data_IF_780949137462
#
_entry.id   IF_780949137462
#
_cell.length_a   1.000
_cell.length_b   1.000
_cell.length_c   1.000
_cell.angle_alpha   90.00
_cell.angle_beta   90.00
_cell.angle_gamma   90.00
#
_symmetry.space_group_name_H-M   'P 1'
#
loop_
_entity.id
_entity.type
_entity.pdbx_description
1 polymer ?
#
# COMPACT_ATOMS: atom_id res chain seq x y z
N UNK A 1 -22.56 -13.38 41.63
CA UNK A 1 -22.20 -14.92 41.71
C UNK A 1 -23.10 -14.73 40.17
N UNK A 2 -22.19 -15.13 38.75
CA UNK A 2 -22.98 -15.30 37.86
C UNK A 2 -22.79 -14.23 36.65
N UNK A 3 -21.81 -14.16 36.01
CA UNK A 3 -21.66 -13.98 34.78
C UNK A 3 -22.16 -13.48 33.79
N UNK A 4 -22.17 -12.21 33.05
CA UNK A 4 -22.67 -11.57 31.97
C UNK A 4 -21.38 -11.87 30.93
N UNK A 5 -21.54 -13.35 30.06
CA UNK A 5 -20.81 -13.71 29.00
C UNK A 5 -21.66 -12.65 27.38
N UNK A 6 -20.51 -11.48 27.82
CA UNK A 6 -20.58 -11.21 26.25
C UNK A 6 -19.47 -11.46 25.01
N UNK A 7 -20.07 -12.63 24.35
CA UNK A 7 -19.22 -12.99 23.12
C UNK A 7 -18.50 -11.44 22.57
N UNK A 8 -16.98 -11.90 21.98
CA UNK A 8 -16.43 -10.97 21.43
C UNK A 8 -16.67 -10.70 20.14
N UNK A 9 -17.65 -9.16 20.37
CA UNK A 9 -17.74 -8.11 18.39
C UNK A 9 -16.78 -8.45 17.43
N UNK A 10 -16.96 -9.62 16.45
CA UNK A 10 -16.05 -9.63 15.08
C UNK A 10 -16.07 -8.24 14.82
N UNK A 11 -14.80 -7.13 15.30
CA UNK A 11 -14.41 -6.06 14.61
C UNK A 11 -13.64 -6.49 14.03
N UNK A 12 -14.21 -5.76 12.04
CA UNK A 12 -13.36 -5.63 11.45
C UNK A 12 -12.90 -4.77 11.95
N UNK A 13 -11.46 -4.47 11.89
CA UNK A 13 -10.68 -3.40 12.58
C UNK A 13 -10.04 -3.40 11.43
N UNK A 14 -10.52 -1.91 10.80
CA UNK A 14 -9.71 -0.78 9.76
C UNK A 14 -8.52 -0.01 9.97
N UNK A 15 -7.65 -0.59 9.47
CA UNK A 15 -5.98 0.06 9.71
C UNK A 15 -5.42 1.06 8.92
N UNK A 16 -6.06 2.24 9.80
CA UNK A 16 -5.82 3.63 8.84
C UNK A 16 -3.86 3.66 8.97
N UNK A 17 -3.20 3.40 7.38
CA UNK A 17 -1.99 3.43 7.82
C UNK A 17 -1.45 5.26 7.53
N UNK A 18 -1.16 5.59 8.88
CA UNK A 18 -0.67 6.86 8.34
C UNK A 18 1.09 6.50 8.42
N UNK A 19 1.66 6.82 7.33
CA UNK A 19 3.31 7.01 6.90
C UNK A 19 3.58 8.72 7.17
N UNK A 20 4.43 9.07 8.31
CA UNK A 20 4.95 10.15 8.47
C UNK A 20 6.10 9.63 6.94
N UNK A 21 5.52 10.58 6.06
CA UNK A 21 6.86 11.18 5.52
C UNK A 21 6.80 12.86 4.84
N UNK A 22 7.36 13.44 6.13
CA UNK A 22 7.60 14.79 6.40
C UNK A 22 7.91 15.67 4.82
N UNK A 23 6.75 15.35 4.18
CA UNK A 23 6.17 16.81 3.28
C UNK A 23 5.10 16.89 2.57
N UNK A 24 4.07 17.44 3.16
CA UNK A 24 2.78 17.92 2.38
C UNK A 24 2.24 17.33 1.47
N UNK A 25 1.25 16.11 1.57
CA UNK A 25 -0.22 16.12 0.70
C UNK A 25 -0.50 14.95 0.98
N UNK A 26 -1.76 14.87 0.88
CA UNK A 26 -3.23 14.25 1.23
C UNK A 26 -2.75 12.72 0.83
N UNK A 27 -2.73 12.02 1.47
CA UNK A 27 -3.48 9.99 1.58
C UNK A 27 -4.79 10.05 1.55
N UNK A 28 -4.90 9.48 -0.04
CA UNK A 28 -6.69 9.21 -0.11
C UNK A 28 -6.77 7.85 -0.25
N UNK A 29 -8.07 7.78 0.47
CA UNK A 29 -8.14 6.06 0.59
C UNK A 29 -9.31 5.99 -0.54
N UNK A 30 -9.05 5.19 -1.64
CA UNK A 30 -9.24 4.97 -2.46
C UNK A 30 -10.59 3.84 -2.72
N UNK A 31 -10.76 2.91 -1.46
CA UNK A 31 -11.93 2.47 -1.01
C UNK A 31 -11.25 1.12 -0.10
N UNK A 32 -11.84 0.61 1.04
CA UNK A 32 -11.48 -0.38 1.75
C UNK A 32 -9.92 -0.32 2.26
N UNK A 33 -9.20 -0.68 1.88
CA UNK A 33 -8.12 -1.66 2.46
C UNK A 33 -7.20 -0.90 1.61
N UNK A 34 -7.22 0.32 0.57
CA UNK A 34 -5.95 0.40 -0.46
C UNK A 34 -5.92 2.19 -0.29
N UNK A 35 -4.42 2.37 -0.57
CA UNK A 35 -4.08 3.80 0.26
C UNK A 35 -3.36 3.70 -1.53
N UNK A 36 -3.21 5.34 -1.79
CA UNK A 36 -2.31 6.00 -2.79
C UNK A 36 -1.16 7.30 -1.77
N UNK A 37 0.29 6.92 -2.20
CA UNK A 37 1.14 7.16 -1.65
C UNK A 37 1.87 8.12 -3.18
N UNK A 38 1.68 9.61 -2.92
CA UNK A 38 2.21 10.43 -3.99
C UNK A 38 3.92 10.60 -3.71
N UNK A 39 4.90 10.48 -4.28
CA UNK A 39 5.82 10.77 -4.10
C UNK A 39 6.43 12.39 -5.06
N UNK A 40 6.41 12.99 -4.55
CA UNK A 40 7.54 14.44 -5.40
C UNK A 40 8.65 14.92 -5.47
N UNK A 41 9.51 15.43 -6.13
CA UNK A 41 10.57 15.68 -6.09
C UNK A 41 11.59 13.89 -6.18
N UNK A 42 11.30 13.13 -6.22
CA UNK A 42 12.13 12.11 -6.49
C UNK A 42 13.28 12.16 -7.33
N UNK A 43 14.49 12.15 -7.32
CA UNK A 43 15.98 12.15 -7.98
C UNK A 43 15.88 11.20 -9.25
N UNK A 44 15.31 9.69 -8.76
CA UNK A 44 15.66 7.97 -9.18
C UNK A 44 15.28 7.68 -8.62
N UNK A 45 15.15 5.87 -9.11
CA UNK A 45 14.22 4.92 -8.75
C UNK A 45 14.76 4.32 -7.91
N UNK A 46 16.04 4.25 -6.99
CA UNK A 46 16.73 4.22 -5.71
C UNK A 46 16.07 5.09 -4.53
N UNK A 47 15.67 6.61 -4.90
CA UNK A 47 14.59 7.19 -3.77
C UNK A 47 13.54 6.43 -3.71
N UNK A 48 12.84 6.04 -4.91
CA UNK A 48 11.39 5.30 -5.14
C UNK A 48 11.57 4.05 -4.06
N UNK A 49 12.39 3.56 -4.11
CA UNK A 49 13.00 1.90 -3.51
C UNK A 49 12.92 2.01 -2.06
N UNK A 50 14.01 2.80 -1.60
CA UNK A 50 14.14 3.18 -0.50
C UNK A 50 12.59 3.51 0.24
N UNK A 51 11.55 4.26 -0.12
CA UNK A 51 10.48 4.59 0.50
C UNK A 51 9.56 3.55 0.46
N UNK A 52 9.18 2.89 -0.93
CA UNK A 52 9.07 1.40 -0.85
C UNK A 52 9.22 0.16 0.26
N UNK A 53 10.76 0.25 0.82
CA UNK A 53 11.32 -0.37 1.36
C UNK A 53 10.57 -0.38 2.66
N UNK A 54 10.94 0.92 3.29
CA UNK A 54 10.50 1.57 4.30
C UNK A 54 8.64 0.86 4.70
N UNK A 55 7.83 1.36 3.70
CA UNK A 55 6.63 1.19 4.24
C UNK A 55 6.38 -0.26 4.53
N UNK A 56 7.40 -1.09 3.37
CA UNK A 56 7.30 -2.49 3.74
C UNK A 56 7.88 -3.01 5.13
N UNK A 57 9.15 -2.06 5.55
CA UNK A 57 9.56 -2.63 7.33
C UNK A 57 8.35 -2.33 8.36
N UNK A 58 7.73 -0.84 8.04
CA UNK A 58 6.35 -0.38 8.70
C UNK A 58 5.73 -1.39 8.58
N UNK A 59 5.09 -1.93 7.91
CA UNK A 59 3.91 -2.75 7.48
C UNK A 59 4.17 -4.30 8.43
N UNK A 60 5.41 -4.74 8.19
CA UNK A 60 5.83 -6.07 8.42
C UNK A 60 6.13 -6.10 10.10
N UNK A 61 6.54 -4.79 10.53
CA UNK A 61 6.61 -4.29 11.95
C UNK A 61 5.00 -5.31 12.40
N UNK A 62 5.59 -5.82 14.03
CA UNK A 62 4.23 -6.82 14.68
C UNK A 62 3.68 -5.72 15.64
N UNK A 63 2.26 -5.52 14.92
CA UNK A 63 1.04 -4.17 15.73
C UNK A 63 0.31 -4.82 16.65
N UNK A 64 0.47 -4.05 18.00
CA UNK A 64 -0.80 -3.83 18.87
C UNK A 64 -2.48 -3.93 18.07
N UNK A 65 -2.94 -4.82 17.66
CA UNK A 65 -4.66 -4.76 18.07
C UNK A 65 -5.15 -5.52 18.83
N UNK A 66 -5.72 -4.47 20.03
CA UNK A 66 -7.36 -5.57 20.51
C UNK A 66 -6.06 -6.68 21.62
N UNK A 67 -5.32 -6.26 22.31
CA UNK A 67 -4.33 -6.88 22.51
C UNK A 67 -3.97 -8.38 22.04
N UNK A 68 -4.06 -8.26 21.01
CA UNK A 68 -3.02 -9.01 19.78
C UNK A 68 -1.44 -8.87 19.14
N UNK A 69 -0.98 -9.22 18.67
CA UNK A 69 0.04 -9.08 17.67
C UNK A 69 -0.27 -9.34 16.29
N UNK A 70 -0.55 -8.33 15.64
CA UNK A 70 -0.77 -8.49 13.89
C UNK A 70 0.35 -8.27 13.17
N UNK A 71 0.82 -8.73 11.95
CA UNK A 71 1.81 -8.17 11.00
C UNK A 71 0.66 -8.20 9.66
N UNK A 72 1.36 -7.25 8.83
CA UNK A 72 0.38 -6.58 8.50
C UNK A 72 1.50 -6.95 6.75
N UNK A 73 0.70 -7.19 5.65
CA UNK A 73 1.58 -7.36 4.46
C UNK A 73 0.50 -6.86 3.05
N UNK A 74 1.71 -5.92 2.48
CA UNK A 74 1.04 -5.49 1.38
C UNK A 74 1.21 -5.15 0.03
N UNK A 75 0.82 -5.50 -0.77
CA UNK A 75 0.86 -5.24 -2.63
C UNK A 75 1.14 -4.18 -3.01
N UNK A 76 2.29 -3.40 -3.59
CA UNK A 76 2.27 -2.29 -4.03
C UNK A 76 2.35 -2.45 -5.92
N UNK A 77 2.15 -1.25 -6.14
CA UNK A 77 2.03 -1.23 -7.67
C UNK A 77 2.70 0.68 -7.67
N UNK A 78 3.39 0.58 -8.57
CA UNK A 78 4.78 2.11 -8.52
C UNK A 78 4.36 2.43 -10.06
N UNK A 79 4.07 3.70 -9.97
CA UNK A 79 4.16 4.10 -11.83
C UNK A 79 4.76 5.85 -11.57
N UNK A 80 5.38 5.84 -12.17
CA UNK A 80 6.12 7.26 -12.19
C UNK A 80 6.04 7.97 -13.41
N UNK A 81 5.96 9.33 -13.11
CA UNK A 81 5.78 10.12 -14.34
C UNK A 81 7.33 10.79 -14.56
N UNK A 82 7.72 10.30 -16.31
CA UNK A 82 6.34 10.85 -16.94
C UNK A 82 6.36 9.12 -17.60
N UNK A 83 7.21 8.19 -17.17
CA UNK A 83 7.56 7.08 -18.31
C UNK A 83 6.40 5.87 -17.82
N UNK A 84 5.65 6.30 -17.04
CA UNK A 84 4.51 5.08 -16.52
C UNK A 84 3.05 6.01 -17.04
N UNK A 85 3.45 7.20 -17.66
CA UNK A 85 1.93 7.96 -18.06
C UNK A 85 2.28 9.52 -17.70
N UNK A 86 1.74 10.42 -18.14
CA UNK A 86 1.87 11.87 -18.43
C UNK A 86 0.79 12.66 -17.87
N UNK A 87 -0.78 11.37 -17.37
CA UNK A 87 -1.21 12.12 -16.76
C UNK A 87 -2.18 11.78 -15.26
N UNK A 88 -2.42 12.41 -14.40
CA UNK A 88 -2.92 11.55 -13.05
C UNK A 88 -3.85 10.18 -13.05
N UNK A 89 -4.80 10.56 -14.61
CA UNK A 89 -5.57 9.36 -14.57
C UNK A 89 -4.53 8.09 -14.61
N UNK A 90 -3.51 7.90 -15.98
CA UNK A 90 -2.93 6.87 -16.34
C UNK A 90 -2.10 6.50 -15.25
N UNK A 91 -1.23 7.46 -14.72
CA UNK A 91 -0.72 7.05 -13.25
C UNK A 91 -1.09 6.15 -12.76
N UNK A 92 -2.51 6.61 -12.18
CA UNK A 92 -3.20 5.94 -11.27
C UNK A 92 -3.44 4.14 -12.10
N UNK A 93 -4.04 4.18 -12.93
CA UNK A 93 -4.38 3.17 -13.37
C UNK A 93 -3.11 2.22 -13.61
N UNK A 94 -1.82 2.62 -14.26
CA UNK A 94 -0.76 1.72 -14.08
C UNK A 94 -0.17 1.56 -12.78
N UNK A 95 -0.32 2.43 -12.27
CA UNK A 95 0.27 1.97 -10.25
C UNK A 95 -1.10 0.70 -9.85
N UNK A 96 -1.78 0.48 -10.18
CA UNK A 96 -3.09 -0.13 -9.58
C UNK A 96 -2.88 -1.73 -10.75
N UNK A 97 -2.88 -1.75 -11.61
CA UNK A 97 -2.01 -2.62 -12.63
C UNK A 97 -1.05 -3.42 -12.29
N UNK A 98 0.25 -2.39 -11.78
CA UNK A 98 1.13 -2.91 -11.24
C UNK A 98 1.14 -3.63 -10.31
N UNK A 99 0.06 -2.86 -9.05
CA UNK A 99 -0.23 -3.88 -7.54
C UNK A 99 -0.62 -5.13 -7.78
N UNK A 100 -1.87 -5.33 -8.91
CA UNK A 100 -2.77 -6.40 -9.29
C UNK A 100 -1.41 -7.50 -9.71
N UNK A 101 -0.54 -6.96 -10.44
CA UNK A 101 0.40 -8.16 -10.87
C UNK A 101 1.56 -8.59 -9.70
N UNK A 102 1.44 -7.61 -8.70
CA UNK A 102 2.47 -8.14 -6.95
C UNK A 102 1.75 -8.59 -6.66
N UNK A 103 -0.29 -9.11 -6.47
CA UNK A 103 -0.96 -9.66 -5.42
C UNK A 103 -0.75 -11.12 -6.43
N UNK A 104 -0.81 -11.08 -7.91
CA UNK A 104 -0.15 -12.11 -8.60
C UNK A 104 0.85 -13.13 -8.24
N UNK A 105 1.99 -12.44 -8.06
CA UNK A 105 3.54 -12.86 -8.02
C UNK A 105 3.84 -13.47 -6.55
N UNK A 106 2.85 -13.27 -6.00
CA UNK A 106 2.72 -13.93 -4.02
C UNK A 106 2.59 -13.17 -3.21
N UNK A 107 1.87 -11.89 -3.80
CA UNK A 107 2.11 -10.81 -2.75
C UNK A 107 3.30 -10.48 -2.11
N UNK A 108 2.78 -9.33 -0.70
CA UNK A 108 4.06 -9.07 0.12
C UNK A 108 5.02 -8.61 -0.90
N UNK A 109 5.20 -7.92 -1.78
CA UNK A 109 6.09 -7.15 -2.95
C UNK A 109 5.72 -5.77 -3.51
N UNK A 110 6.31 -5.32 -4.23
CA UNK A 110 6.24 -3.97 -5.34
C UNK A 110 6.92 -4.15 -6.50
N UNK A 111 5.64 -4.11 -7.36
CA UNK A 111 5.99 -3.74 -9.02
C UNK A 111 6.07 -2.66 -9.47
N UNK A 112 7.52 -1.96 -10.21
CA UNK A 112 7.19 -1.14 -11.04
C UNK A 112 6.46 -1.46 -12.01
N UNK A 113 5.69 -0.53 -12.51
CA UNK A 113 4.66 -0.10 -13.87
C UNK A 113 6.27 -0.61 -15.34
N UNK A 114 5.63 -1.89 -16.00
CA UNK A 114 5.97 -1.58 -17.15
C UNK A 114 4.81 -2.02 -18.16
N UNK A 115 5.25 -1.69 -19.38
CA UNK A 115 3.95 -1.48 -20.57
C UNK A 115 3.45 -2.94 -20.58
N UNK A 116 4.61 -3.98 -20.57
CA UNK A 116 4.32 -5.04 -21.11
C UNK A 116 3.24 -6.03 -20.35
N UNK A 117 3.02 -4.91 -18.94
CA UNK A 117 1.74 -5.52 -17.67
C UNK A 117 0.74 -5.37 -18.24
N UNK A 118 0.36 -4.31 -19.73
CA UNK A 118 -1.28 -3.90 -19.95
C UNK A 118 -1.84 -4.74 -20.94
N UNK A 119 -1.36 -5.71 -21.29
CA UNK A 119 -1.03 -7.31 -22.09
C UNK A 119 -1.59 -8.60 -21.40
N UNK A 120 -1.88 -8.34 -20.02
CA UNK A 120 -1.76 -9.51 -19.10
C UNK A 120 -2.95 -9.98 -18.18
N UNK A 121 -3.75 -8.30 -18.19
CA UNK A 121 -4.86 -8.45 -17.40
C UNK A 121 -5.92 -9.27 -18.31
#
# INVERSE_FOLDING_TARGET
MGISQQQPLHHSGTIELILDVLAFKPIGILGGDEFLILLTEVQDIDGVRHVADAVFDALLASHPVGGQAITITASLGISRYPDSGTTPYELMHHADTAMYCSKRRGRNNYQFFSGDMLHGL
#
